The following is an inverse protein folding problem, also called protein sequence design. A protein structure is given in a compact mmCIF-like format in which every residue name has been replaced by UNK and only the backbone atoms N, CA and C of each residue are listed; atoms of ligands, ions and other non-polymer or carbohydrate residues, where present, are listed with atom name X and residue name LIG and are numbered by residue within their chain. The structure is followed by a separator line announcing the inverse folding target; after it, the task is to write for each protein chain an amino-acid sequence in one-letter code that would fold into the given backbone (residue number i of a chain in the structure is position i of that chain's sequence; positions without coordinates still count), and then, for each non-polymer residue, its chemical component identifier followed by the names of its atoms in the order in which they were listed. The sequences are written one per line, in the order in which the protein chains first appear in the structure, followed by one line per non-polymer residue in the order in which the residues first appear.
data_IF_024271636629
#
_entry.id   IF_024271636629
#
_cell.length_a   1.000
_cell.length_b   1.000
_cell.length_c   1.000
_cell.angle_alpha   90.00
_cell.angle_beta   90.00
_cell.angle_gamma   90.00
#
_symmetry.space_group_name_H-M   'P 1'
#
loop_
_entity.id
_entity.type
_entity.pdbx_description
1 polymer ?
#
# COMPACT_ATOMS: atom_id res chain seq x y z
N UNK A 1 -8.65 -9.07 -22.92
CA UNK A 1 -8.13 -7.56 -23.35
C UNK A 1 -8.83 -6.39 -22.78
N UNK A 2 -9.90 -5.92 -22.60
CA UNK A 2 -10.67 -4.71 -22.51
C UNK A 2 -10.32 -4.47 -20.98
N UNK A 3 -10.71 -5.49 -19.96
CA UNK A 3 -10.33 -4.97 -18.25
C UNK A 3 -9.18 -5.17 -18.11
N UNK A 4 -7.86 -5.02 -18.75
CA UNK A 4 -6.28 -4.92 -18.46
C UNK A 4 -6.36 -3.39 -19.02
N UNK A 5 -7.05 -2.78 -19.83
CA UNK A 5 -6.64 -1.78 -20.47
C UNK A 5 -7.38 -0.60 -19.72
N UNK A 6 -9.07 -0.98 -19.25
CA UNK A 6 -9.69 -0.68 -18.49
C UNK A 6 -8.88 -0.10 -16.78
N UNK A 7 -8.23 -1.21 -16.26
CA UNK A 7 -7.04 -0.95 -15.42
C UNK A 7 -5.84 -0.44 -15.36
N UNK A 8 -5.46 -0.57 -16.51
CA UNK A 8 -4.32 0.30 -16.78
C UNK A 8 -4.06 2.08 -16.38
N UNK A 9 -5.69 1.98 -17.07
CA UNK A 9 -6.00 3.70 -16.72
C UNK A 9 -6.41 4.02 -15.41
N UNK A 10 -7.15 3.50 -14.80
CA UNK A 10 -7.31 3.45 -13.26
C UNK A 10 -6.10 3.58 -12.18
N UNK A 11 -5.06 2.59 -12.77
CA UNK A 11 -3.80 2.93 -11.67
C UNK A 11 -3.31 4.32 -12.43
N UNK A 12 -3.14 4.05 -13.90
CA UNK A 12 -2.34 5.72 -13.76
C UNK A 12 -3.06 6.91 -13.77
N UNK A 13 -4.18 7.03 -13.51
CA UNK A 13 -5.31 8.00 -13.18
C UNK A 13 -5.05 8.39 -11.57
N UNK A 14 -4.52 7.42 -10.70
CA UNK A 14 -4.34 7.57 -9.42
C UNK A 14 -3.33 6.84 -8.66
N UNK A 15 -2.37 7.00 -9.52
CA UNK A 15 -1.11 6.78 -8.93
C UNK A 15 -0.35 7.67 -8.08
N UNK A 16 -0.41 9.12 -8.27
CA UNK A 16 -0.14 9.98 -7.61
C UNK A 16 -0.78 10.32 -6.55
N UNK A 17 -2.04 10.23 -6.43
CA UNK A 17 -2.87 10.01 -5.05
C UNK A 17 -2.25 9.19 -4.53
N UNK A 18 -2.18 7.79 -4.63
CA UNK A 18 -2.25 6.61 -3.86
C UNK A 18 -0.90 6.69 -3.18
N UNK A 19 0.34 7.50 -4.17
CA UNK A 19 1.87 7.23 -3.79
C UNK A 19 1.57 8.68 -2.79
N UNK A 20 1.36 9.98 -2.65
CA UNK A 20 1.24 11.05 -2.16
C UNK A 20 0.02 10.14 -0.81
N UNK A 21 -0.87 9.76 -0.62
CA UNK A 21 -1.10 8.97 0.85
C UNK A 21 -0.69 8.07 1.04
N UNK A 22 0.19 7.37 0.79
CA UNK A 22 0.91 6.65 1.25
C UNK A 22 2.25 7.24 1.71
N UNK A 23 2.50 8.18 1.06
CA UNK A 23 4.07 9.27 1.93
C UNK A 23 3.40 10.05 3.14
N UNK A 24 2.60 10.22 3.66
CA UNK A 24 1.84 10.63 4.79
C UNK A 24 1.73 10.06 5.86
N UNK A 25 1.13 8.47 5.38
CA UNK A 25 1.38 7.42 6.82
C UNK A 25 2.44 6.30 7.17
N UNK A 26 3.36 6.37 5.93
CA UNK A 26 4.72 5.66 6.18
C UNK A 26 6.08 6.66 6.41
N UNK A 27 5.80 8.32 5.78
CA UNK A 27 6.85 8.74 5.94
C UNK A 27 8.12 8.63 5.10
N UNK A 28 8.05 7.83 4.51
CA UNK A 28 9.21 7.77 3.89
C UNK A 28 8.90 6.81 2.66
N UNK A 29 9.98 7.64 1.27
CA UNK A 29 9.55 7.53 -0.09
C UNK A 29 9.62 5.85 -0.51
N UNK A 30 10.99 5.81 0.09
CA UNK A 30 10.56 3.88 -1.07
C UNK A 30 9.35 3.21 -0.27
N UNK A 31 9.40 3.26 1.04
CA UNK A 31 8.17 2.84 1.78
C UNK A 31 6.75 2.74 0.61
N UNK A 32 6.52 4.34 0.38
CA UNK A 32 5.28 4.90 0.17
C UNK A 32 5.25 4.43 -1.59
N UNK A 33 6.46 4.14 -2.31
CA UNK A 33 6.35 3.76 -3.70
C UNK A 33 5.68 2.19 -3.51
N UNK A 34 6.91 1.69 -2.14
CA UNK A 34 6.38 0.32 -2.64
C UNK A 34 4.47 0.27 -1.62
N UNK A 35 4.11 0.81 -1.10
CA UNK A 35 3.34 0.50 -0.66
C UNK A 35 1.97 0.53 -1.53
N UNK A 36 2.39 1.78 -2.18
CA UNK A 36 1.33 2.56 -3.64
C UNK A 36 1.40 1.57 -4.60
N UNK A 37 2.41 0.69 -4.91
CA UNK A 37 2.64 -0.37 -5.69
C UNK A 37 1.66 -1.81 -5.38
N UNK A 38 2.39 -2.59 -4.49
CA UNK A 38 1.56 -3.58 -3.47
C UNK A 38 -0.61 -3.25 -3.74
N UNK A 39 -0.51 -1.96 -3.22
CA UNK A 39 -1.74 -1.38 -2.97
C UNK A 39 -2.77 -1.49 -4.76
N UNK A 40 -2.27 -1.23 -5.35
CA UNK A 40 -2.81 -1.44 -6.86
C UNK A 40 -2.64 -3.20 -7.31
N UNK A 41 -1.50 -4.04 -7.12
CA UNK A 41 -1.22 -5.50 -7.53
C UNK A 41 -2.31 -6.19 -6.47
N UNK A 42 -3.02 -5.88 -5.54
CA UNK A 42 -3.76 -5.98 -4.47
C UNK A 42 -4.99 -5.53 -5.45
N UNK A 43 -5.35 -4.44 -5.71
CA UNK A 43 -6.55 -4.23 -6.24
C UNK A 43 -6.51 -4.55 -7.72
N UNK A 44 -6.10 -5.03 -7.94
CA UNK A 44 -6.54 -5.87 -9.29
C UNK A 44 -6.79 -7.25 -8.63
N UNK A 45 -6.56 -8.03 -8.54
CA UNK A 45 -6.44 -9.14 -7.75
C UNK A 45 -7.95 -9.26 -7.31
N UNK A 46 -8.61 -8.03 -6.39
CA UNK A 46 -9.47 -8.12 -5.39
C UNK A 46 -11.19 -7.26 -6.71
N UNK A 47 -10.42 -7.16 -8.12
CA UNK A 47 -11.27 -5.97 -8.90
C UNK A 47 -12.72 -7.06 -9.11
N UNK A 48 -12.02 -8.05 -9.20
CA UNK A 48 -13.51 -8.87 -10.12
C UNK A 48 -14.39 -8.95 -8.49
N UNK A 49 -13.99 -8.43 -7.47
CA UNK A 49 -14.83 -8.73 -6.24
C UNK A 49 -15.42 -7.63 -5.51
N UNK A 50 -15.07 -6.47 -6.54
CA UNK A 50 -14.94 -4.95 -5.93
C UNK A 50 -16.88 -4.52 -6.74
N UNK A 51 -17.96 -4.82 -5.57
CA UNK A 51 -19.30 -4.76 -6.18
C UNK A 51 -19.83 -3.51 -6.77
N UNK A 52 -18.87 -2.13 -6.52
CA UNK A 52 -19.46 -1.00 -6.60
C UNK A 52 -19.92 -0.52 -6.06
N UNK A 53 -20.35 -0.81 -4.97
CA UNK A 53 -21.18 -0.23 -3.72
C UNK A 53 -20.35 1.31 -3.08
N UNK A 54 -19.50 1.43 -3.33
CA UNK A 54 -18.85 2.44 -3.18
C UNK A 54 -17.52 3.14 -3.82
N UNK A 55 -17.21 4.16 -4.17
CA UNK A 55 -16.18 4.87 -5.36
C UNK A 55 -14.92 4.21 -5.00
N UNK A 56 -14.28 3.95 -6.30
CA UNK A 56 -13.14 3.35 -6.20
C UNK A 56 -12.09 3.90 -5.77
N UNK A 57 -12.00 5.24 -5.26
CA UNK A 57 -11.15 5.52 -4.65
C UNK A 57 -10.98 5.47 -2.99
N UNK A 58 -12.19 4.98 -2.91
CA UNK A 58 -12.92 5.22 -1.30
C UNK A 58 -12.06 3.86 -1.15
N UNK A 59 -12.41 2.70 -1.96
CA UNK A 59 -12.24 1.27 -1.42
C UNK A 59 -10.22 1.18 -1.39
N UNK A 60 -9.67 1.80 -2.55
CA UNK A 60 -8.50 2.06 -2.61
C UNK A 60 -7.69 2.47 -1.46
N UNK A 61 -8.21 3.48 -0.56
CA UNK A 61 -7.92 4.37 0.07
C UNK A 61 -7.75 3.30 1.12
N UNK A 62 -8.55 2.47 1.36
CA UNK A 62 -8.55 1.22 2.39
C UNK A 62 -7.70 0.30 1.97
N UNK A 63 -7.93 -0.03 1.24
CA UNK A 63 -6.24 -0.67 0.64
C UNK A 63 -5.42 -0.42 1.22
N UNK A 64 -4.76 1.04 0.67
CA UNK A 64 -3.41 1.90 0.99
C UNK A 64 -3.26 2.29 2.48
N UNK A 65 -4.14 2.07 3.60
CA UNK A 65 -3.79 2.34 4.14
C UNK A 65 -3.75 1.36 5.50
N UNK A 66 -4.35 0.65 4.69
CA UNK A 66 -4.00 -1.09 5.69
C UNK A 66 -2.64 -1.73 5.17
N UNK A 67 -2.15 -1.33 4.52
CA UNK A 67 -0.61 -1.53 3.88
C UNK A 67 0.00 -0.69 4.27
N UNK A 68 0.22 0.41 4.51
CA UNK A 68 1.04 1.11 5.10
C UNK A 68 1.01 1.07 7.11
N UNK A 69 -0.15 0.44 7.27
CA UNK A 69 0.18 0.31 8.43
C UNK A 69 0.25 -0.78 9.14
N UNK A 70 0.41 -1.91 8.09
CA UNK A 70 1.10 -3.36 8.36
C UNK A 70 2.93 -2.93 7.94
N UNK A 71 3.14 -2.23 7.06
CA UNK A 71 4.64 -1.69 6.65
C UNK A 71 4.95 -1.31 8.17
N UNK A 72 4.39 -0.39 8.65
CA UNK A 72 4.70 0.64 9.83
C UNK A 72 5.44 -0.52 10.73
N UNK A 73 3.87 -1.46 11.33
CA UNK A 73 4.17 -2.69 12.06
C UNK A 73 5.68 -3.66 12.07
N UNK A 74 5.89 -4.01 10.45
CA UNK A 74 6.91 -4.84 10.45
C UNK A 74 8.13 -4.27 10.72
N UNK A 75 8.36 -3.03 10.47
CA UNK A 75 9.38 -1.78 10.35
C UNK A 75 9.21 -1.58 12.46
N UNK A 76 8.69 -1.52 13.26
CA UNK A 76 8.68 -1.48 14.22
C UNK A 76 9.06 -2.92 15.13
N UNK A 77 8.44 -3.97 14.23
CA UNK A 77 9.24 -5.23 15.05
C UNK A 77 10.23 -5.77 14.76
N UNK A 78 11.20 -5.07 13.52
CA UNK A 78 12.37 -5.17 13.10
C UNK A 78 13.56 -4.23 13.26
N UNK A 79 13.06 -3.05 14.40
CA UNK A 79 13.76 -2.33 15.08
C UNK A 79 13.76 -2.78 16.42
N UNK A 80 12.90 -3.11 17.00
CA UNK A 80 12.84 -4.00 18.67
C UNK A 80 13.77 -5.02 18.41
N UNK A 81 13.60 -6.32 17.57
CA UNK A 81 14.48 -7.63 17.49
C UNK A 81 15.31 -6.92 17.09
N UNK A 82 16.50 -6.37 16.02
CA UNK A 82 17.32 -5.43 16.04
C UNK A 82 17.87 -4.86 17.34
N UNK A 83 17.39 -4.02 18.27
CA UNK A 83 17.98 -3.81 19.40
C UNK A 83 17.87 -4.78 20.51
N UNK A 84 17.19 -5.52 20.49
CA UNK A 84 16.92 -6.78 21.60
C UNK A 84 18.65 -7.25 21.22
N UNK A 85 18.76 -7.78 20.36
CA UNK A 85 19.50 -8.88 19.66
C UNK A 85 20.81 -7.91 19.96
N UNK A 86 21.51 -6.33 19.50
CA UNK A 86 22.18 -5.64 20.12
C UNK A 86 22.97 -5.40 21.57
N UNK A 87 21.78 -5.76 22.39
CA UNK A 87 21.73 -5.56 23.88
C UNK A 87 22.26 -6.73 24.38
N UNK A 88 22.46 -7.94 23.95
CA UNK A 88 22.65 -9.46 24.35
C UNK A 88 24.39 -9.84 23.57
N UNK A 89 24.56 -9.33 23.13
CA UNK A 89 25.71 -9.43 22.58
C UNK A 89 26.99 -8.42 22.91
N UNK A 90 26.57 -7.04 23.85
CA UNK A 90 27.29 -6.34 24.76
C UNK A 90 26.70 -6.64 26.41
#
# INVERSE_FOLDING_TARGET
MGEIHAFSYLVEKHKRMAYNFALKLVKVPEDAEEVAHDAFVKAYQSLKEFRRESKFTTWLYKIIFNLSISRLRKKKAEYFFHRRFKKQYF
#
